data_IF_054218157346
#
_entry.id   IF_054218157346
#
_cell.length_a   1.000
_cell.length_b   1.000
_cell.length_c   1.000
_cell.angle_alpha   90.00
_cell.angle_beta   90.00
_cell.angle_gamma   90.00
#
_symmetry.space_group_name_H-M   'P 1'
#
loop_
_entity.id
_entity.type
_entity.pdbx_description
1 polymer ?
#
# COMPACT_ATOMS: atom_id res chain seq x y z
N UNK A 1 -14.99 8.40 12.12
CA UNK A 1 -16.19 8.97 13.11
C UNK A 1 -17.28 7.74 12.75
N UNK A 2 -17.43 7.95 11.16
CA UNK A 2 -18.87 7.40 10.72
C UNK A 2 -18.57 6.15 10.38
N UNK A 3 -17.56 5.26 9.67
CA UNK A 3 -16.95 3.96 9.81
C UNK A 3 -17.51 2.95 10.93
N UNK A 4 -17.57 3.29 12.26
CA UNK A 4 -18.38 2.71 13.19
C UNK A 4 -20.05 2.27 13.51
N UNK A 5 -20.49 4.02 13.28
CA UNK A 5 -21.76 3.32 12.81
C UNK A 5 -22.55 2.96 11.32
N UNK A 6 -21.57 3.11 9.94
CA UNK A 6 -22.39 3.31 8.89
C UNK A 6 -22.83 1.69 8.69
N UNK A 7 -24.09 1.00 8.17
CA UNK A 7 -25.07 0.30 7.93
C UNK A 7 -24.23 -0.60 6.40
N UNK A 8 -24.14 -1.45 6.09
CA UNK A 8 -23.71 -2.12 4.63
C UNK A 8 -24.28 -1.49 3.97
N UNK A 9 -25.58 -0.86 3.97
CA UNK A 9 -26.87 -0.37 3.04
C UNK A 9 -26.07 1.20 2.13
N UNK A 10 -26.25 1.88 3.79
CA UNK A 10 -25.27 3.32 3.72
C UNK A 10 -23.92 3.52 3.36
N UNK A 11 -23.00 2.47 3.43
CA UNK A 11 -21.70 2.13 3.19
C UNK A 11 -21.96 2.14 1.53
N UNK A 12 -22.30 1.55 1.18
CA UNK A 12 -22.17 1.33 -0.60
C UNK A 12 -23.11 1.94 -1.40
N UNK A 13 -23.68 3.43 -0.78
CA UNK A 13 -24.86 4.70 -1.14
C UNK A 13 -22.96 5.46 -1.01
N UNK A 14 -22.41 5.36 -0.07
CA UNK A 14 -21.31 6.34 -0.26
C UNK A 14 -19.70 5.78 -0.25
N UNK A 15 -19.61 4.98 -0.59
CA UNK A 15 -18.44 4.19 -1.34
C UNK A 15 -18.63 3.68 -2.76
N UNK A 16 -18.53 4.15 -3.50
CA UNK A 16 -19.27 2.96 -4.68
C UNK A 16 -17.82 2.90 -5.26
N UNK A 17 -18.04 1.23 -5.71
CA UNK A 17 -16.88 0.93 -6.11
C UNK A 17 -16.70 0.17 -7.82
N UNK A 18 -15.67 0.91 -8.74
CA UNK A 18 -16.09 -0.01 -10.20
C UNK A 18 -15.11 -0.92 -10.63
N UNK A 19 -14.98 -1.46 -11.00
CA UNK A 19 -14.07 -2.54 -11.79
C UNK A 19 -14.00 -3.97 -11.17
N UNK A 20 -14.66 -4.28 -10.04
CA UNK A 20 -14.78 -5.05 -8.97
C UNK A 20 -14.88 -6.37 -9.82
N UNK A 21 -15.64 -6.03 -10.67
CA UNK A 21 -15.78 -7.44 -11.83
C UNK A 21 -14.39 -8.19 -12.05
N UNK A 22 -13.57 -6.91 -12.47
CA UNK A 22 -12.15 -8.26 -12.98
C UNK A 22 -11.39 -9.01 -11.59
N UNK A 23 -11.54 -8.00 -10.22
CA UNK A 23 -10.99 -8.44 -9.62
C UNK A 23 -11.68 -9.81 -8.93
N UNK A 24 -13.15 -9.73 -8.98
CA UNK A 24 -13.84 -11.07 -8.94
C UNK A 24 -14.06 -12.04 -10.00
N UNK A 25 -13.70 -12.00 -11.45
CA UNK A 25 -13.48 -12.35 -12.33
C UNK A 25 -11.58 -13.49 -11.63
N UNK A 26 -11.14 -12.59 -11.25
CA UNK A 26 -9.39 -13.28 -10.86
C UNK A 26 -9.67 -14.30 -9.63
N UNK A 27 -10.41 -13.71 -8.53
CA UNK A 27 -10.51 -14.70 -7.39
C UNK A 27 -11.50 -15.82 -7.81
N UNK A 28 -12.24 -15.89 -9.01
CA UNK A 28 -13.27 -17.03 -9.47
C UNK A 28 -12.41 -17.82 -10.13
N UNK A 29 -11.28 -18.00 -10.52
CA UNK A 29 -10.56 -18.14 -11.50
C UNK A 29 -9.37 -18.99 -10.34
N UNK A 30 -8.98 -18.70 -9.16
CA UNK A 30 -8.30 -19.45 -8.33
C UNK A 30 -7.16 -18.00 -7.78
N UNK A 31 -7.11 -17.01 -8.58
CA UNK A 31 -5.98 -16.09 -8.77
C UNK A 31 -6.15 -14.62 -7.66
N UNK A 32 -5.15 -14.86 -6.66
CA UNK A 32 -4.78 -13.74 -5.43
C UNK A 32 -4.42 -12.17 -6.58
N UNK A 33 -5.17 -11.32 -5.85
CA UNK A 33 -5.56 -9.88 -6.46
C UNK A 33 -4.38 -8.86 -5.35
N UNK A 34 -3.08 -8.37 -5.58
CA UNK A 34 -2.72 -6.94 -5.16
C UNK A 34 -3.04 -5.95 -5.60
N UNK A 35 -3.82 -4.95 -4.80
CA UNK A 35 -4.29 -3.42 -4.55
C UNK A 35 -3.41 -2.52 -4.11
N UNK A 36 -2.26 -1.96 -5.19
CA UNK A 36 -2.05 -0.61 -4.78
C UNK A 36 -2.72 0.58 -4.27
N UNK A 37 -2.68 1.26 -3.29
CA UNK A 37 -3.61 2.31 -2.73
C UNK A 37 -2.54 3.10 -2.06
N UNK A 38 -2.93 4.51 -2.34
CA UNK A 38 -1.94 5.45 -1.38
C UNK A 38 -2.90 6.27 0.18
N UNK A 39 -2.31 7.10 0.82
CA UNK A 39 -3.25 7.57 1.96
C UNK A 39 -3.67 8.51 1.46
N UNK A 40 -5.09 8.31 0.57
CA UNK A 40 -5.35 9.51 -0.32
C UNK A 40 -7.04 9.41 -0.69
N UNK A 41 -7.69 10.45 0.09
CA UNK A 41 -9.06 10.73 0.15
C UNK A 41 -9.43 9.92 0.92
N UNK A 42 -10.49 8.86 0.84
CA UNK A 42 -11.22 8.09 2.42
C UNK A 42 -10.90 6.58 2.13
N UNK A 43 -9.44 6.14 2.24
CA UNK A 43 -8.77 4.93 1.69
C UNK A 43 -9.02 4.00 3.32
N UNK A 44 -9.80 4.39 4.24
CA UNK A 44 -10.23 3.68 5.28
C UNK A 44 -11.14 2.76 4.73
N UNK A 45 -12.02 3.28 3.91
CA UNK A 45 -13.44 2.79 3.43
C UNK A 45 -13.44 1.74 2.52
N UNK A 46 -11.96 1.84 1.80
CA UNK A 46 -11.89 0.31 1.18
C UNK A 46 -12.09 -0.60 1.60
N UNK A 47 -11.61 -0.55 3.08
CA UNK A 47 -12.09 -1.99 3.66
C UNK A 47 -13.66 -2.41 3.64
N UNK A 48 -14.40 -1.55 3.21
CA UNK A 48 -15.88 -2.08 2.80
C UNK A 48 -15.87 -2.82 1.44
N UNK A 49 -14.48 -3.12 0.75
CA UNK A 49 -14.48 -3.76 -0.54
C UNK A 49 -14.98 -5.48 -0.34
N UNK A 50 -15.11 -5.97 0.94
CA UNK A 50 -15.66 -7.14 0.80
C UNK A 50 -17.19 -7.41 -0.07
N UNK A 51 -17.50 -5.96 0.65
CA UNK A 51 -19.72 -5.54 0.10
C UNK A 51 -19.82 -6.37 -1.51
N UNK A 52 -18.70 -6.31 -2.06
CA UNK A 52 -18.34 -5.63 -3.42
C UNK A 52 -17.94 -7.15 -4.41
N UNK A 53 -17.12 -7.61 -3.65
CA UNK A 53 -16.57 -8.57 -4.76
C UNK A 53 -17.10 -10.18 -4.53
N UNK A 54 -16.20 -10.81 -5.53
CA UNK A 54 -16.77 -12.35 -5.02
C UNK A 54 -16.22 -12.55 -3.93
N UNK A 55 -17.57 -13.45 -3.08
CA UNK A 55 -16.91 -14.51 -1.57
C UNK A 55 -15.95 -15.34 -1.62
N UNK A 56 -15.74 -15.83 -3.04
CA UNK A 56 -14.27 -16.82 -2.75
C UNK A 56 -13.36 -16.18 -2.09
N UNK A 57 -13.09 -14.38 -2.88
CA UNK A 57 -11.98 -13.39 -2.86
C UNK A 57 -11.80 -12.93 -1.13
N UNK A 58 -10.90 -13.49 -0.43
CA UNK A 58 -10.93 -13.04 0.78
C UNK A 58 -10.52 -11.85 0.98
N UNK A 59 -10.57 -10.54 0.99
CA UNK A 59 -10.06 -9.14 1.51
C UNK A 59 -9.54 -9.28 2.66
N UNK A 60 -8.04 -8.87 2.07
CA UNK A 60 -6.91 -8.58 3.29
C UNK A 60 -6.03 -7.18 3.17
N UNK A 61 -5.75 -6.49 4.42
CA UNK A 61 -4.62 -5.70 4.42
C UNK A 61 -3.36 -5.77 5.11
N UNK A 62 -2.80 -5.46 4.97
CA UNK A 62 -1.59 -5.51 6.12
C UNK A 62 -1.42 -3.97 6.65
N UNK A 63 -1.00 -4.01 8.32
CA UNK A 63 -1.09 -2.90 8.92
C UNK A 63 0.26 -3.56 9.89
N UNK A 64 0.69 -2.18 10.46
CA UNK A 64 1.24 -2.05 11.54
C UNK A 64 0.62 -2.01 13.11
N UNK A 65 0.33 -2.99 13.87
CA UNK A 65 0.03 -3.55 15.05
C UNK A 65 0.51 -1.53 15.76
N UNK A 66 -0.54 -1.17 16.73
CA UNK A 66 -0.32 0.38 17.30
C UNK A 66 0.25 -0.16 18.72
N UNK A 67 0.93 0.77 18.97
CA UNK A 67 1.40 0.91 20.22
C UNK A 67 0.25 0.58 21.31
N UNK A 68 -0.47 1.27 21.24
CA UNK A 68 -1.70 1.67 22.32
C UNK A 68 -2.63 -0.03 21.82
N UNK A 69 -3.04 -1.02 23.00
CA UNK A 69 -3.63 -2.53 22.41
C UNK A 69 -5.11 -1.46 22.36
N UNK A 70 -5.75 -0.66 22.91
CA UNK A 70 -7.36 -0.36 23.21
C UNK A 70 -7.46 0.29 21.91
N UNK A 71 -6.53 0.54 20.95
CA UNK A 71 -6.68 1.66 19.88
C UNK A 71 -6.63 0.30 18.91
N UNK A 72 -5.71 -0.09 18.97
CA UNK A 72 -5.29 -1.28 18.19
C UNK A 72 -6.60 -2.00 17.60
N UNK A 73 -7.22 -2.36 18.77
CA UNK A 73 -8.26 -3.01 19.17
C UNK A 73 -10.22 -2.47 18.64
N UNK A 74 -9.63 -1.62 18.65
CA UNK A 74 -10.76 -0.62 18.03
C UNK A 74 -10.38 -0.62 16.29
N UNK A 75 -8.92 -0.21 16.07
CA UNK A 75 -9.42 -0.11 14.71
C UNK A 75 -9.34 -1.32 13.64
N UNK A 76 -8.92 -2.43 14.43
CA UNK A 76 -9.00 -4.37 13.91
C UNK A 76 -10.84 -4.10 13.88
N UNK A 77 -11.24 -3.82 14.74
CA UNK A 77 -12.71 -4.18 14.63
C UNK A 77 -13.64 -3.35 13.84
N UNK A 78 -12.99 -1.80 13.43
CA UNK A 78 -13.03 -0.94 12.21
C UNK A 78 -13.36 -1.82 10.96
N UNK A 79 -11.59 -2.07 11.04
CA UNK A 79 -11.70 -2.90 9.46
C UNK A 79 -11.92 -3.84 8.61
N UNK A 80 -12.01 -4.73 10.18
CA UNK A 80 -13.11 -6.07 9.59
C UNK A 80 -14.05 -6.23 9.48
N UNK A 81 -15.11 -4.83 9.79
CA UNK A 81 -16.71 -4.95 10.09
C UNK A 81 -16.50 -5.17 9.02
N UNK A 82 -16.80 -5.30 7.77
CA UNK A 82 -17.43 -5.50 6.67
C UNK A 82 -16.63 -7.03 5.85
N UNK A 83 -16.18 -8.07 6.75
CA UNK A 83 -15.58 -9.08 6.36
C UNK A 83 -14.27 -9.03 6.02
N UNK A 84 -13.43 -7.99 6.01
CA UNK A 84 -11.87 -7.90 5.62
C UNK A 84 -11.14 -8.45 6.64
N UNK A 85 -9.97 -9.19 6.90
CA UNK A 85 -8.91 -9.42 7.67
C UNK A 85 -8.02 -8.64 7.64
N UNK A 86 -7.54 -8.35 9.23
CA UNK A 86 -6.12 -7.39 9.09
C UNK A 86 -5.03 -7.91 9.19
N UNK A 87 -3.66 -8.32 8.78
CA UNK A 87 -2.60 -9.11 8.39
C UNK A 87 -1.45 -8.38 9.20
N UNK A 88 -0.53 -8.50 9.94
CA UNK A 88 0.05 -7.88 10.72
C UNK A 88 1.71 -7.93 9.62
N UNK A 89 2.55 -7.05 9.81
CA UNK A 89 3.22 -6.84 8.91
C UNK A 89 4.22 -8.06 8.89
N UNK A 90 4.38 -8.13 10.07
CA UNK A 90 5.78 -9.23 10.38
C UNK A 90 5.51 -10.39 10.22
N UNK A 91 3.69 -11.33 9.94
CA UNK A 91 3.54 -11.95 9.56
C UNK A 91 2.72 -12.45 7.85
N UNK A 92 2.56 -11.24 7.05
CA UNK A 92 1.94 -10.92 5.86
C UNK A 92 2.80 -12.74 5.05
N UNK A 93 4.34 -12.52 4.86
CA UNK A 93 4.61 -13.57 4.16
C UNK A 93 3.86 -15.13 4.44
N UNK A 94 3.76 -15.42 5.63
CA UNK A 94 3.58 -16.56 6.48
C UNK A 94 2.02 -16.97 6.09
N UNK A 95 0.83 -15.74 5.94
CA UNK A 95 -0.50 -15.58 5.95
C UNK A 95 -0.42 -15.52 4.42
N UNK A 96 0.22 -15.31 3.81
CA UNK A 96 -0.15 -15.50 1.93
C UNK A 96 0.25 -16.81 2.01
N UNK A 97 1.55 -17.64 2.58
CA UNK A 97 1.82 -18.84 2.25
C UNK A 97 0.62 -19.83 2.86
N UNK A 98 0.13 -19.61 3.90
CA UNK A 98 -0.83 -20.23 4.67
C UNK A 98 -2.45 -20.45 3.85
N UNK A 99 -2.77 -19.06 3.03
CA UNK A 99 -4.13 -19.33 2.25
C UNK A 99 -3.71 -19.97 1.04
N UNK A 100 -2.49 -19.53 0.41
CA UNK A 100 -1.88 -20.14 -0.99
C UNK A 100 -1.94 -21.82 -0.88
N UNK A 101 -1.56 -22.71 0.39
CA UNK A 101 -1.81 -23.55 0.81
C UNK A 101 -3.23 -24.36 0.74
N UNK A 102 -4.12 -23.41 1.55
CA UNK A 102 -5.81 -23.82 1.60
C UNK A 102 -5.93 -23.51 -0.27
N UNK A 103 -5.42 -23.30 -0.88
CA UNK A 103 -6.42 -22.29 -2.19
C UNK A 103 -7.25 -21.76 -2.18
N UNK A 104 -7.07 -20.91 -1.36
CA UNK A 104 -7.64 -19.49 -0.83
C UNK A 104 -7.36 -18.25 -1.41
N UNK A 105 -8.17 -17.67 -2.84
CA UNK A 105 -7.70 -16.60 -3.19
C UNK A 105 -7.87 -15.46 -2.00
N UNK A 106 -6.74 -14.59 -2.67
CA UNK A 106 -6.86 -13.34 -1.43
C UNK A 106 -7.18 -11.90 -2.41
N UNK A 107 -7.41 -10.76 -2.01
CA UNK A 107 -7.67 -9.19 -2.17
C UNK A 107 -6.95 -8.53 -1.54
N UNK A 108 -5.56 -8.38 -1.32
CA UNK A 108 -4.59 -8.04 -0.51
C UNK A 108 -4.58 -6.47 -0.91
N UNK A 109 -4.55 -5.41 -0.04
CA UNK A 109 -3.84 -4.01 0.08
C UNK A 109 -3.06 -4.05 0.20
N UNK A 110 -2.05 -2.87 -0.69
CA UNK A 110 -0.69 -2.52 -0.40
C UNK A 110 -0.96 -0.89 -0.50
N UNK A 111 -0.74 -0.56 0.77
CA UNK A 111 -0.27 1.14 1.14
C UNK A 111 1.25 1.48 0.99
N UNK A 112 1.65 1.85 0.32
CA UNK A 112 3.22 1.53 -0.10
C UNK A 112 3.60 3.21 -0.52
N UNK A 113 2.83 4.01 0.12
CA UNK A 113 3.83 5.89 -0.63
C UNK A 113 3.97 6.64 0.75
N UNK A 114 4.40 5.94 2.11
CA UNK A 114 5.30 6.04 2.90
C UNK A 114 6.76 5.77 2.62
N UNK A 115 7.86 6.38 3.27
CA UNK A 115 9.00 6.79 3.23
C UNK A 115 9.17 5.54 3.89
N UNK A 116 10.48 4.54 3.48
CA UNK A 116 10.97 3.33 3.96
C UNK A 116 11.98 4.17 4.70
N UNK A 117 12.56 3.15 5.89
CA UNK A 117 13.58 2.97 6.53
C UNK A 117 15.28 2.70 5.71
N UNK A 118 16.18 3.54 6.21
CA UNK A 118 17.48 3.65 5.60
C UNK A 118 17.98 2.05 4.76
N UNK A 119 18.37 1.15 5.78
CA UNK A 119 18.33 0.13 5.17
C UNK A 119 17.02 -0.48 4.28
N UNK A 120 16.00 0.11 4.30
CA UNK A 120 14.71 -1.05 3.19
C UNK A 120 14.81 0.37 2.02
N UNK A 121 15.44 1.12 1.84
CA UNK A 121 15.39 2.15 0.41
C UNK A 121 16.40 1.04 -0.45
N UNK A 122 15.86 0.68 -1.34
CA UNK A 122 16.13 -0.33 -2.85
C UNK A 122 15.93 0.40 -4.16
N UNK A 123 15.14 1.77 -4.39
CA UNK A 123 14.88 2.37 -5.61
C UNK A 123 14.19 3.81 -5.23
N UNK A 124 14.51 4.27 -5.93
CA UNK A 124 14.21 6.05 -6.14
C UNK A 124 13.81 6.57 -7.17
N UNK A 125 13.04 7.50 -7.57
CA UNK A 125 12.07 7.87 -8.09
C UNK A 125 11.55 9.27 -7.93
N UNK A 126 11.65 10.02 -9.24
CA UNK A 126 11.06 10.96 -8.92
C UNK A 126 9.50 11.48 -8.85
N UNK A 127 9.10 11.99 -7.78
CA UNK A 127 7.68 11.90 -7.52
C UNK A 127 7.07 12.95 -6.86
N UNK A 128 6.09 13.86 -7.75
CA UNK A 128 5.71 15.47 -7.44
C UNK A 128 7.03 16.10 -7.24
N UNK A 129 7.71 16.19 -8.40
CA UNK A 129 9.25 16.84 -8.81
C UNK A 129 10.23 16.52 -7.79
N UNK A 130 10.48 15.30 -6.69
CA UNK A 130 10.99 15.52 -5.72
C UNK A 130 11.91 14.06 -5.89
N UNK A 131 13.06 14.03 -6.11
CA UNK A 131 13.77 12.34 -5.60
C UNK A 131 13.23 11.98 -4.61
N UNK A 132 12.63 10.54 -4.91
CA UNK A 132 11.73 9.96 -3.51
C UNK A 132 12.22 8.81 -3.10
N UNK A 133 12.61 8.26 -2.32
CA UNK A 133 12.69 6.72 -1.97
C UNK A 133 11.42 6.26 -1.47
N UNK A 134 11.50 5.02 -1.96
CA UNK A 134 9.85 3.90 -2.16
C UNK A 134 10.18 2.52 -1.58
N UNK A 135 8.92 2.13 -1.57
CA UNK A 135 8.50 0.91 -0.44
C UNK A 135 8.48 0.25 -1.85
N UNK A 136 9.39 -0.98 -1.81
CA UNK A 136 9.52 -1.84 -2.79
C UNK A 136 8.92 -3.10 -1.99
N UNK A 137 8.81 -3.23 -1.16
CA UNK A 137 8.13 -4.95 -0.22
C UNK A 137 6.99 -5.65 -1.30
N UNK A 138 5.91 -4.23 -1.27
CA UNK A 138 4.86 -4.72 -2.34
C UNK A 138 4.77 -5.46 -3.30
N UNK A 139 5.83 -4.89 -4.72
CA UNK A 139 5.97 -5.78 -5.39
C UNK A 139 7.07 -6.77 -5.30
N UNK A 140 7.88 -6.93 -4.66
CA UNK A 140 8.21 -8.22 -4.35
C UNK A 140 7.49 -9.47 -3.76
N UNK A 141 6.68 -8.98 -3.21
CA UNK A 141 5.78 -10.23 -2.77
C UNK A 141 4.45 -10.05 -3.58
N UNK A 142 3.96 -9.01 -4.75
CA UNK A 142 2.90 -9.55 -6.01
C UNK A 142 3.28 -10.26 -7.13
N UNK A 143 4.74 -10.31 -7.40
CA UNK A 143 5.40 -10.66 -8.23
C UNK A 143 6.03 -11.92 -7.89
N UNK A 144 6.18 -12.49 -6.30
CA UNK A 144 6.55 -13.83 -6.07
C UNK A 144 5.29 -14.66 -6.02
N UNK A 145 4.26 -14.22 -6.22
CA UNK A 145 2.94 -14.65 -6.10
C UNK A 145 2.13 -14.56 -7.15
N UNK A 146 2.08 -14.38 -7.67
CA UNK A 146 1.71 -13.84 -9.14
C UNK A 146 0.19 -13.03 -8.62
N UNK A 147 0.17 -12.57 -8.22
CA UNK A 147 -1.10 -11.76 -7.92
C UNK A 147 -1.32 -10.60 -9.03
N UNK A 148 -2.30 -10.88 -9.55
CA UNK A 148 -3.46 -9.99 -10.48
C UNK A 148 -3.13 -8.55 -10.17
N UNK A 149 -2.80 -7.27 -10.43
CA UNK A 149 -2.05 -6.31 -9.77
C UNK A 149 -3.25 -4.98 -10.63
N UNK A 150 -3.60 -4.31 -9.46
CA UNK A 150 -4.73 -3.41 -9.72
C UNK A 150 -4.07 -1.78 -8.60
N UNK A 151 -4.70 -0.92 -9.49
CA UNK A 151 -4.68 0.30 -8.28
C UNK A 151 -5.74 0.67 -8.35
N UNK A 152 -6.14 1.24 -7.10
CA UNK A 152 -7.35 1.51 -6.51
C UNK A 152 -7.20 3.27 -6.46
N UNK A 153 -8.05 3.93 -7.38
CA UNK A 153 -8.26 4.68 -7.65
C UNK A 153 -9.59 5.59 -6.94
N UNK A 154 -9.04 6.30 -6.03
CA UNK A 154 -10.27 6.94 -5.45
C UNK A 154 -10.19 8.39 -5.27
N UNK A 155 -11.54 9.07 -5.82
CA UNK A 155 -12.32 10.22 -5.52
C UNK A 155 -13.08 10.24 -5.03
N UNK A 156 -12.96 11.75 -4.79
CA UNK A 156 -14.20 12.53 -3.53
C UNK A 156 -14.96 13.38 -4.64
N UNK A 157 -16.25 12.66 -4.69
CA UNK A 157 -17.32 12.87 -5.47
C UNK A 157 -18.14 14.26 -4.35
N UNK A 158 -18.46 14.62 -3.47
CA UNK A 158 -18.58 15.33 -2.62
C UNK A 158 -18.14 15.00 -1.27
N UNK A 159 -18.43 15.77 0.22
CA UNK A 159 -18.55 15.32 1.04
C UNK A 159 -18.96 14.18 1.80
N UNK A 160 -18.15 13.16 1.80
CA UNK A 160 -18.97 12.26 2.72
C UNK A 160 -19.50 10.94 1.74
N UNK A 161 -19.12 11.26 0.35
CA UNK A 161 -19.08 10.38 -0.74
C UNK A 161 -17.74 9.89 -1.85
N UNK A 162 -17.67 8.91 -2.13
CA UNK A 162 -16.51 8.47 -2.66
C UNK A 162 -16.55 7.34 -3.78
N UNK A 163 -15.95 7.53 -4.75
CA UNK A 163 -15.57 6.61 -5.77
C UNK A 163 -14.35 5.86 -5.84
N UNK A 164 -14.27 4.65 -5.68
CA UNK A 164 -13.13 4.06 -5.92
C UNK A 164 -13.14 2.97 -7.37
N UNK A 165 -12.23 3.65 -8.34
CA UNK A 165 -12.02 2.52 -9.59
C UNK A 165 -10.91 1.49 -9.65
N UNK A 166 -11.19 0.50 -10.01
CA UNK A 166 -9.77 -0.63 -9.97
C UNK A 166 -9.06 -0.58 -11.23
N UNK A 167 -8.25 0.37 -11.40
CA UNK A 167 -7.60 0.18 -12.31
C UNK A 167 -6.50 -0.75 -12.55
N UNK A 168 -6.97 -1.62 -13.63
CA UNK A 168 -6.01 -2.94 -13.97
C UNK A 168 -4.36 -2.43 -14.34
N UNK A 169 -3.29 -2.94 -13.43
CA UNK A 169 -1.96 -2.65 -13.77
C UNK A 169 -1.55 -3.81 -14.76
N UNK A 170 -1.32 -5.12 -13.78
CA UNK A 170 -1.23 -6.19 -14.60
C UNK A 170 -1.70 -7.66 -13.97
N UNK A 171 -1.94 -8.54 -15.08
CA UNK A 171 -2.69 -9.49 -14.96
C UNK A 171 -1.29 -10.82 -14.49
N UNK A 172 -0.24 -10.51 -15.01
CA UNK A 172 1.18 -11.29 -15.10
C UNK A 172 2.03 -10.78 -14.48
N UNK A 173 2.19 -10.39 -13.08
CA UNK A 173 3.38 -9.99 -12.41
C UNK A 173 4.68 -10.36 -12.58
N UNK A 174 4.64 -11.79 -12.49
CA UNK A 174 5.92 -12.51 -13.22
C UNK A 174 6.68 -11.71 -14.69
N UNK A 175 5.89 -11.15 -15.12
CA UNK A 175 6.56 -10.84 -16.59
C UNK A 175 7.02 -9.39 -16.53
N UNK A 176 6.95 -8.72 -15.93
CA UNK A 176 7.00 -7.54 -15.12
C UNK A 176 8.59 -7.44 -14.97
N UNK A 177 9.44 -6.36 -15.52
CA UNK A 177 10.86 -6.14 -15.21
C UNK A 177 10.63 -5.31 -13.55
N UNK A 178 11.84 -5.29 -12.86
CA UNK A 178 12.21 -4.71 -11.18
C UNK A 178 11.50 -3.41 -11.58
N UNK A 179 10.56 -2.81 -10.35
CA UNK A 179 10.18 -2.09 -10.09
C UNK A 179 9.33 -1.03 -11.04
N UNK A 180 9.32 -2.31 -12.13
CA UNK A 180 7.83 -1.47 -12.91
C UNK A 180 6.52 -0.97 -12.56
N UNK A 181 6.39 -2.16 -11.66
CA UNK A 181 5.04 -1.86 -10.85
C UNK A 181 4.63 -0.90 -10.21
N UNK A 182 6.02 -0.84 -9.20
CA UNK A 182 6.45 0.43 -8.13
C UNK A 182 5.89 1.83 -8.22
N UNK A 183 7.02 1.60 -10.15
CA UNK A 183 6.86 3.14 -10.94
C UNK A 183 5.50 3.32 -10.95
N UNK A 184 4.97 2.40 -12.20
CA UNK A 184 3.34 2.13 -12.52
C UNK A 184 2.33 2.90 -11.15
N UNK A 185 3.00 2.56 -9.93
CA UNK A 185 1.73 2.57 -8.79
C UNK A 185 1.95 4.26 -8.92
N UNK A 186 3.38 4.71 -8.11
CA UNK A 186 3.90 6.33 -8.23
C UNK A 186 3.00 7.29 -9.27
N UNK A 187 3.31 6.52 -10.20
CA UNK A 187 2.88 7.65 -11.66
C UNK A 187 1.12 7.49 -11.34
N UNK A 188 0.38 6.53 -11.16
CA UNK A 188 -0.71 6.73 -10.91
C UNK A 188 -1.06 7.17 -9.95
N UNK A 189 -0.51 7.06 -8.88
CA UNK A 189 -0.69 7.88 -7.19
C UNK A 189 -0.73 9.20 -7.42
N UNK A 190 0.45 9.72 -8.18
CA UNK A 190 0.89 11.27 -8.37
C UNK A 190 -0.89 11.76 -9.16
N UNK A 191 -0.88 11.40 -10.53
CA UNK A 191 -2.22 11.90 -11.60
C UNK A 191 -3.12 11.63 -10.54
N UNK A 192 -3.59 10.73 -9.68
CA UNK A 192 -4.79 10.88 -8.83
C UNK A 192 -4.31 12.03 -7.66
N UNK A 193 -3.35 12.11 -7.19
CA UNK A 193 -2.66 13.55 -6.47
C UNK A 193 -3.19 14.72 -6.92
N UNK A 194 -2.74 15.18 -8.09
CA UNK A 194 -2.50 16.29 -8.92
C UNK A 194 -4.08 16.64 -9.16
N UNK A 195 -4.92 15.68 -9.41
CA UNK A 195 -6.27 15.93 -9.87
C UNK A 195 -6.86 16.63 -8.46
N UNK A 196 -6.84 15.91 -7.14
CA UNK A 196 -7.24 16.37 -6.11
C UNK A 196 -6.06 16.30 -4.97
N UNK A 197 -5.58 17.26 -5.04
CA UNK A 197 -4.34 17.51 -4.03
C UNK A 197 -4.76 17.93 -2.42
N UNK A 198 -5.79 18.08 -2.02
CA UNK A 198 -6.53 18.82 -1.07
C UNK A 198 -6.90 17.17 -0.39
N UNK A 199 -6.44 15.61 -1.08
CA UNK A 199 -6.89 14.84 -0.47
C UNK A 199 -5.99 13.51 0.10
N UNK A 200 -4.61 14.19 -0.37
CA UNK A 200 -3.63 13.55 -0.10
C UNK A 200 -3.13 13.63 1.50
N UNK A 201 -2.33 12.78 2.07
CA UNK A 201 -2.39 13.21 3.61
C UNK A 201 -0.74 13.60 3.35
N UNK A 202 -0.92 14.87 3.05
CA UNK A 202 0.24 16.11 3.43
C UNK A 202 1.34 15.83 4.75
N UNK A 203 0.58 15.68 5.39
CA UNK A 203 1.32 15.56 7.02
C UNK A 203 2.39 14.62 6.93
N UNK A 204 2.45 13.59 6.39
CA UNK A 204 3.48 12.70 6.43
C UNK A 204 4.79 13.45 5.49
N UNK A 205 6.09 13.11 6.37
CA UNK A 205 7.41 14.18 5.81
C UNK A 205 7.84 12.93 5.44
N UNK A 206 7.75 13.08 3.59
CA UNK A 206 7.92 12.01 3.10
C UNK A 206 9.52 12.44 2.37
N UNK A 207 10.01 13.26 2.51
CA UNK A 207 11.26 14.09 1.82
C UNK A 207 12.18 14.21 2.87
N UNK A 208 11.81 13.23 4.17
CA UNK A 208 12.83 13.48 5.05
C UNK A 208 14.29 12.58 4.97
N UNK A 209 14.06 12.04 3.85
CA UNK A 209 15.55 11.30 3.47
C UNK A 209 15.77 11.59 2.48
N UNK A 210 17.12 12.46 2.29
CA UNK A 210 17.69 12.52 0.58
C UNK A 210 18.14 11.93 0.22
N UNK A 211 18.38 11.74 -0.93
CA UNK A 211 19.69 10.87 -1.72
C UNK A 211 21.08 11.12 -1.37
N UNK A 212 21.20 12.25 -1.16
CA UNK A 212 22.65 12.62 -0.58
C UNK A 212 22.95 11.85 0.41
N UNK A 213 21.85 12.14 1.74
CA UNK A 213 22.33 11.70 2.91
C UNK A 213 22.09 9.96 2.72
N UNK A 214 21.41 9.53 2.40
CA UNK A 214 21.19 7.94 1.82
C UNK A 214 23.09 7.15 1.55
N UNK A 215 23.38 7.99 0.41
CA UNK A 215 25.08 8.09 -0.15
C UNK A 215 26.11 8.27 1.19
N UNK A 216 26.03 9.04 2.49
CA UNK A 216 26.52 9.27 3.09
C UNK A 216 26.43 8.14 3.76
N UNK A 217 25.38 7.50 4.44
CA UNK A 217 24.76 6.35 5.21
C UNK A 217 25.47 5.03 4.28
N UNK A 218 25.65 4.86 3.19
CA UNK A 218 26.08 3.62 2.27
C UNK A 218 27.42 3.49 2.50
N UNK A 219 27.65 2.31 3.18
CA UNK A 219 28.88 1.75 3.08
C UNK A 219 29.47 1.05 1.42
N UNK A 220 30.13 1.83 0.50
CA UNK A 220 29.69 1.19 -0.73
C UNK A 220 30.70 -0.48 -1.26
N UNK A 221 31.47 -0.93 0.08
CA UNK A 221 31.94 -2.04 -0.14
C UNK A 221 31.36 -2.79 0.58
N UNK A 222 30.59 -2.78 1.19
CA UNK A 222 29.50 -3.84 2.21
C UNK A 222 28.32 -3.87 1.60
N UNK A 223 27.43 -2.54 0.85
CA UNK A 223 26.79 -2.33 0.52
C UNK A 223 25.56 -2.08 2.07
N UNK A 224 26.21 -1.60 2.88
CA UNK A 224 25.55 -1.80 3.87
C UNK A 224 24.58 -0.24 4.67
N UNK A 225 23.89 -0.05 4.64
CA UNK A 225 23.66 1.55 5.34
C UNK A 225 23.57 1.68 6.84
N UNK A 226 24.20 2.75 7.03
CA UNK A 226 24.44 2.82 8.69
C UNK A 226 23.10 3.56 9.15
N UNK A 227 22.71 2.80 9.98
CA UNK A 227 20.89 3.64 10.30
C UNK A 227 20.91 4.24 11.76
N UNK A 228 22.46 3.93 12.49
CA UNK A 228 22.22 4.04 14.00
C UNK A 228 23.08 5.51 14.15
N UNK A 229 23.80 6.00 13.62
CA UNK A 229 25.07 7.35 13.67
C UNK A 229 23.59 8.51 13.14
N UNK A 230 24.59 9.10 13.76
CA UNK A 230 24.33 10.77 13.10
C UNK A 230 25.00 11.33 11.81
N UNK A 231 24.29 12.17 11.23
CA UNK A 231 24.78 12.35 9.97
C UNK A 231 25.93 13.45 10.23
N UNK A 232 26.01 13.82 11.34
CA UNK A 232 27.00 14.50 12.23
C UNK A 232 28.50 13.42 11.99
N UNK A 233 28.25 12.53 12.60
CA UNK A 233 28.90 12.03 13.01
C UNK A 233 30.01 10.95 12.21
N UNK A 234 28.88 10.88 10.97
CA UNK A 234 29.09 10.11 9.53
C UNK A 234 30.28 11.02 8.84
N UNK A 235 29.73 12.53 8.34
CA UNK A 235 30.70 13.14 8.28
C UNK A 235 31.60 13.69 8.45
N UNK A 236 32.07 13.98 10.00
CA UNK A 236 33.45 13.92 10.85
C UNK A 236 34.03 12.53 10.09
N UNK A 237 33.89 11.31 10.68
CA UNK A 237 34.41 10.06 9.83
C UNK A 237 34.50 10.04 8.31
N UNK A 238 34.29 10.68 7.32
CA UNK A 238 34.50 11.02 6.35
C UNK A 238 35.12 11.66 6.10
N UNK A 239 35.33 13.37 6.52
CA UNK A 239 36.29 14.32 6.87
C UNK A 239 35.86 14.69 5.66
N UNK A 240 34.51 15.68 6.23
CA UNK A 240 33.41 16.18 5.76
C UNK A 240 32.54 17.28 6.68
N UNK A 241 33.46 16.94 7.88
CA UNK A 241 32.88 18.28 8.93
C UNK A 241 34.47 18.53 9.35
#
# INVERSE_FOLDING_TARGET
VKLFSMSPRQMRRRMVFKGTDKLSEAVDRGQSCGVYLGHFCNWEWITSLPLWVSPKGLCTQIYHPLENPEFDKIFLGLRSRFGGVSIPMAETLRRIAAYRARKQPIIMGYISDQIPFWNNIHHWLTFLNHDTPVLTGSEKIIRATGQATFYADVRRIRRGYYECTFVPMTMHPEETHEWQLTDQYFSLLEASIRRQPECYLWTHNRWKRTHEEYNLRLDPKTGRVNITDSIEDIKRRKGLL
#
